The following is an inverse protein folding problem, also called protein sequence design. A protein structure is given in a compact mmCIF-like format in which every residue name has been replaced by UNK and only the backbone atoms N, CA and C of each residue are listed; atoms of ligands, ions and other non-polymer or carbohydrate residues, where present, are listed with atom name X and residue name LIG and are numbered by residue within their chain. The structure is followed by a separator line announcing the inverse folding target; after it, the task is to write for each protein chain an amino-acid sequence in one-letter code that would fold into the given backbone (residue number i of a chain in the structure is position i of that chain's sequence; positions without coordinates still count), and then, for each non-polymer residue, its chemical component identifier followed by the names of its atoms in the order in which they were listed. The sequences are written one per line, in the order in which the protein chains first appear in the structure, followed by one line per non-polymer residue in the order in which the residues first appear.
data_IF_630302057688
#
_entry.id   IF_630302057688
#
_cell.length_a   1.000
_cell.length_b   1.000
_cell.length_c   1.000
_cell.angle_alpha   90.00
_cell.angle_beta   90.00
_cell.angle_gamma   90.00
#
_symmetry.space_group_name_H-M   'P 1'
#
loop_
_entity.id
_entity.type
_entity.pdbx_description
1 polymer ?
#
# COMPACT_ATOMS: atom_id res chain seq x y z
N UNK A 1 -52.40 1.09 37.54
CA UNK A 1 -52.24 -0.26 36.15
C UNK A 1 -51.67 0.60 34.68
N UNK A 2 -50.17 0.30 34.75
CA UNK A 2 -49.25 1.04 34.31
C UNK A 2 -48.08 0.93 33.37
N UNK A 3 -47.80 -0.45 34.07
CA UNK A 3 -46.40 -0.71 33.25
C UNK A 3 -46.25 -1.92 32.42
N UNK A 4 -46.94 -2.64 31.75
CA UNK A 4 -47.37 -4.08 31.63
C UNK A 4 -47.15 -3.97 29.62
N UNK A 5 -46.60 -2.87 28.93
CA UNK A 5 -46.66 -2.94 27.87
C UNK A 5 -44.80 -1.80 27.78
N UNK A 6 -43.86 -2.24 28.02
CA UNK A 6 -42.47 -2.19 27.24
C UNK A 6 -43.16 -2.69 25.67
N UNK A 7 -43.83 -1.99 24.57
CA UNK A 7 -44.24 -2.61 23.44
C UNK A 7 -42.91 -3.81 22.67
N UNK A 8 -43.65 -4.70 22.51
CA UNK A 8 -42.75 -5.90 21.83
C UNK A 8 -42.13 -4.98 20.92
N UNK A 9 -42.37 -4.16 20.28
CA UNK A 9 -41.90 -3.61 19.20
C UNK A 9 -40.54 -2.71 19.98
N UNK A 10 -40.21 -2.85 20.71
CA UNK A 10 -39.40 -1.84 21.98
C UNK A 10 -37.87 -2.57 22.08
N UNK A 11 -38.36 -4.33 22.50
CA UNK A 11 -37.71 -5.09 22.63
C UNK A 11 -36.83 -5.69 21.51
N UNK A 12 -38.05 -5.68 20.13
CA UNK A 12 -37.47 -6.15 19.23
C UNK A 12 -36.41 -5.20 18.48
N UNK A 13 -36.77 -3.78 18.71
CA UNK A 13 -35.58 -2.77 18.60
C UNK A 13 -34.39 -3.25 19.02
N UNK A 14 -34.12 -2.94 20.38
CA UNK A 14 -32.96 -3.22 21.21
C UNK A 14 -32.44 -4.46 20.91
N UNK A 15 -33.14 -5.69 20.67
CA UNK A 15 -32.36 -6.61 20.17
C UNK A 15 -31.69 -6.66 18.85
N UNK A 16 -32.35 -6.41 18.16
CA UNK A 16 -31.83 -5.42 16.31
C UNK A 16 -30.81 -4.46 16.65
N UNK A 17 -30.92 -3.62 17.61
CA UNK A 17 -29.38 -2.42 17.70
C UNK A 17 -28.44 -3.41 18.23
N UNK A 18 -28.78 -4.45 18.97
CA UNK A 18 -28.10 -5.41 19.48
C UNK A 18 -27.28 -5.97 18.33
N UNK A 19 -27.87 -7.09 17.84
CA UNK A 19 -27.27 -7.84 17.01
C UNK A 19 -26.28 -6.78 15.65
N UNK A 20 -26.88 -5.39 15.41
CA UNK A 20 -26.35 -4.89 14.33
C UNK A 20 -24.85 -4.35 14.93
N UNK A 21 -25.04 -3.92 16.17
CA UNK A 21 -23.55 -3.39 16.75
C UNK A 21 -22.80 -4.71 16.67
N UNK A 22 -23.26 -5.69 17.06
CA UNK A 22 -22.11 -6.78 17.35
C UNK A 22 -21.68 -7.39 15.37
N UNK A 23 -22.77 -7.10 15.04
CA UNK A 23 -22.18 -7.30 13.21
C UNK A 23 -21.08 -6.22 12.99
N UNK A 24 -21.39 -4.70 13.26
CA UNK A 24 -20.41 -3.56 13.04
C UNK A 24 -19.08 -3.68 13.78
N UNK A 25 -19.17 -4.20 14.76
CA UNK A 25 -17.70 -4.29 15.58
C UNK A 25 -16.94 -5.50 15.09
N UNK A 26 -17.20 -6.64 14.68
CA UNK A 26 -16.65 -7.90 13.32
C UNK A 26 -16.58 -7.30 12.05
N UNK A 27 -17.33 -6.41 11.37
CA UNK A 27 -16.83 -5.96 10.39
C UNK A 27 -15.86 -4.71 10.52
N UNK A 28 -15.41 -4.27 11.36
CA UNK A 28 -14.55 -3.06 12.04
C UNK A 28 -13.12 -3.78 12.07
N UNK A 29 -13.14 -4.96 12.77
CA UNK A 29 -12.21 -6.37 13.04
C UNK A 29 -11.42 -6.31 11.74
N UNK A 30 -12.21 -7.10 10.90
CA UNK A 30 -11.91 -7.88 9.76
C UNK A 30 -11.58 -6.57 8.71
N UNK A 31 -12.23 -4.81 8.54
CA UNK A 31 -11.65 -4.40 7.89
C UNK A 31 -10.29 -3.84 8.05
N UNK A 32 -10.12 -3.53 9.41
CA UNK A 32 -8.37 -3.62 10.07
C UNK A 32 -7.57 -4.61 10.01
N UNK A 33 -7.91 -6.02 10.04
CA UNK A 33 -6.93 -7.22 10.03
C UNK A 33 -6.70 -7.10 8.81
N UNK A 34 -7.59 -7.20 7.51
CA UNK A 34 -7.19 -6.86 6.25
C UNK A 34 -6.19 -5.66 5.72
N UNK A 35 -6.82 -4.56 6.03
CA UNK A 35 -5.56 -3.83 6.01
C UNK A 35 -4.51 -3.51 6.40
N UNK A 36 -4.35 -3.78 7.46
CA UNK A 36 -3.02 -3.73 8.26
C UNK A 36 -1.83 -5.09 8.58
N UNK A 37 -3.02 -5.86 8.47
CA UNK A 37 -1.97 -7.65 8.50
C UNK A 37 -2.44 -8.16 7.30
N UNK A 38 -3.16 -8.54 6.43
CA UNK A 38 -3.15 -9.46 5.31
C UNK A 38 -2.49 -8.49 4.11
N UNK A 39 -3.04 -7.38 4.01
CA UNK A 39 -2.91 -6.16 2.96
C UNK A 39 -1.31 -6.47 3.03
N UNK A 40 -0.57 -6.11 4.10
CA UNK A 40 0.88 -5.79 4.60
C UNK A 40 1.92 -7.16 3.97
N UNK A 41 1.61 -8.28 4.61
CA UNK A 41 1.80 -9.46 4.63
C UNK A 41 1.99 -9.95 3.58
N UNK A 42 1.37 -9.90 2.09
CA UNK A 42 1.17 -9.89 1.00
C UNK A 42 1.62 -8.48 0.42
N UNK A 43 1.56 -7.97 0.42
CA UNK A 43 2.43 -6.79 -0.36
C UNK A 43 4.04 -7.32 -0.43
N UNK A 44 4.44 -7.38 0.67
CA UNK A 44 5.79 -7.49 1.86
C UNK A 44 6.18 -8.89 0.74
N UNK A 45 5.78 -10.23 0.74
CA UNK A 45 5.78 -11.30 0.15
C UNK A 45 6.34 -11.38 -1.14
N UNK A 46 5.08 -10.48 -1.60
CA UNK A 46 5.48 -9.99 -3.07
C UNK A 46 6.70 -8.61 -3.45
N UNK A 47 6.64 -8.07 -2.75
CA UNK A 47 8.25 -7.28 -2.99
C UNK A 47 9.35 -7.96 -2.86
N UNK A 48 9.52 -9.28 -2.13
CA UNK A 48 10.75 -10.19 -1.62
C UNK A 48 10.67 -10.85 -2.99
N UNK A 49 9.46 -11.65 -3.38
CA UNK A 49 10.34 -12.57 -4.47
C UNK A 49 10.30 -11.92 -5.89
N UNK A 50 9.28 -10.65 -5.94
CA UNK A 50 9.18 -10.12 -7.44
C UNK A 50 10.08 -8.29 -7.53
N UNK A 51 10.54 -7.74 -6.32
CA UNK A 51 10.42 -6.39 -6.24
C UNK A 51 11.86 -6.01 -7.03
N UNK A 52 12.71 -7.05 -6.89
CA UNK A 52 13.87 -7.21 -7.25
C UNK A 52 14.10 -6.76 -8.64
N UNK A 53 13.29 -7.97 -9.02
CA UNK A 53 13.20 -8.19 -10.68
C UNK A 53 12.30 -6.92 -11.23
N UNK A 54 11.28 -6.61 -10.96
CA UNK A 54 10.60 -5.75 -11.78
C UNK A 54 11.48 -4.09 -11.61
N UNK A 55 11.73 -3.90 -10.45
CA UNK A 55 13.12 -3.10 -10.38
C UNK A 55 13.84 -2.69 -11.67
N UNK A 56 14.61 -4.38 -11.58
CA UNK A 56 15.69 -4.31 -12.91
C UNK A 56 14.98 -3.83 -14.51
N UNK A 57 13.97 -4.21 -14.54
CA UNK A 57 12.82 -4.24 -15.74
C UNK A 57 12.61 -3.15 -16.20
N UNK A 58 12.16 -2.53 -14.76
CA UNK A 58 12.01 -0.56 -15.21
C UNK A 58 13.11 -0.07 -15.36
N UNK A 59 14.45 -0.28 -14.40
CA UNK A 59 15.51 0.21 -14.93
C UNK A 59 15.86 0.58 -15.94
N UNK A 60 16.01 -0.54 -16.45
CA UNK A 60 16.43 -0.65 -18.03
C UNK A 60 15.42 -0.54 -18.99
N UNK A 61 14.11 -0.40 -18.84
CA UNK A 61 12.81 0.10 -19.91
C UNK A 61 13.20 1.80 -19.92
N UNK A 62 13.52 2.28 -18.48
CA UNK A 62 13.67 3.49 -18.78
C UNK A 62 15.34 4.07 -19.26
N UNK A 63 16.19 3.20 -18.99
CA UNK A 63 17.70 3.73 -19.66
C UNK A 63 17.70 3.49 -21.25
N UNK A 64 16.50 2.46 -21.73
CA UNK A 64 16.28 2.25 -23.01
C UNK A 64 15.75 3.37 -24.40
N UNK A 65 14.32 3.87 -23.45
CA UNK A 65 13.65 4.85 -23.72
C UNK A 65 14.60 6.38 -23.61
N UNK A 66 15.38 6.57 -22.31
CA UNK A 66 16.48 7.61 -22.49
C UNK A 66 17.44 7.27 -23.33
N UNK A 67 17.85 6.66 -23.65
CA UNK A 67 18.74 6.18 -25.11
C UNK A 67 17.85 7.03 -26.58
N UNK A 68 17.23 6.37 -26.64
CA UNK A 68 15.81 6.32 -27.80
C UNK A 68 15.95 7.83 -27.83
N UNK A 69 15.58 8.41 -26.71
CA UNK A 69 15.47 10.14 -26.88
C UNK A 69 16.80 10.56 -26.94
N UNK A 70 17.75 10.59 -26.32
CA UNK A 70 19.13 11.32 -26.98
C UNK A 70 19.15 10.57 -28.54
N UNK A 71 19.60 10.11 -28.48
CA UNK A 71 19.10 9.69 -30.36
C UNK A 71 18.66 10.30 -31.10
N UNK A 72 16.96 10.90 -30.59
CA UNK A 72 16.59 11.73 -31.74
C UNK A 72 16.88 13.03 -31.68
N UNK A 73 17.24 13.61 -30.46
CA UNK A 73 17.81 14.77 -30.08
C UNK A 73 19.28 14.84 -30.93
N UNK A 74 19.91 14.14 -31.27
CA UNK A 74 21.46 14.36 -31.62
C UNK A 74 21.03 14.22 -33.10
N UNK A 75 20.01 13.04 -33.71
CA UNK A 75 19.42 13.11 -35.19
C UNK A 75 18.92 14.96 -35.03
N UNK A 76 18.40 15.39 -34.26
CA UNK A 76 17.68 16.55 -34.49
C UNK A 76 18.81 18.09 -35.03
N UNK A 77 19.90 18.13 -34.32
CA UNK A 77 21.54 18.60 -34.40
C UNK A 77 22.05 18.10 -36.13
N UNK A 78 21.96 17.11 -36.23
CA UNK A 78 22.69 16.43 -37.23
C UNK A 78 21.91 16.72 -38.45
N UNK A 79 20.23 17.05 -38.91
CA UNK A 79 19.32 17.05 -39.73
C UNK A 79 19.45 19.03 -39.84
N UNK A 80 19.68 19.66 -39.07
CA UNK A 80 19.92 21.10 -38.92
C UNK A 80 21.35 21.25 -39.64
N UNK A 81 22.39 20.30 -39.85
CA UNK A 81 23.58 20.87 -40.21
C UNK A 81 24.64 21.48 -38.71
N UNK A 82 23.52 21.13 -37.36
CA UNK A 82 24.47 21.81 -36.55
C UNK A 82 25.42 21.31 -35.51
N UNK A 83 26.13 22.02 -34.76
CA UNK A 83 27.59 21.24 -33.75
C UNK A 83 26.27 20.39 -32.86
N UNK A 84 26.98 19.41 -32.29
CA UNK A 84 25.74 18.62 -31.76
C UNK A 84 26.41 18.77 -30.08
N UNK A 85 26.05 19.39 -29.25
CA UNK A 85 26.29 20.03 -27.85
C UNK A 85 25.58 18.70 -27.15
N UNK A 86 26.51 17.70 -26.43
CA UNK A 86 26.35 16.73 -26.03
C UNK A 86 25.56 17.05 -24.79
N UNK A 87 26.60 18.12 -24.00
CA UNK A 87 26.36 18.29 -22.58
C UNK A 87 24.83 19.11 -22.78
N UNK A 88 24.04 19.97 -23.45
CA UNK A 88 22.86 20.55 -23.28
C UNK A 88 21.87 19.33 -23.61
N UNK A 89 22.06 18.17 -24.29
CA UNK A 89 21.56 16.80 -24.53
C UNK A 89 21.41 16.41 -22.95
N UNK A 90 21.69 16.47 -22.62
CA UNK A 90 22.18 15.73 -21.06
C UNK A 90 21.25 16.25 -19.95
N UNK A 91 21.52 18.05 -19.95
CA UNK A 91 20.69 18.56 -19.20
C UNK A 91 18.99 18.12 -19.76
N UNK A 92 18.69 18.34 -20.89
CA UNK A 92 17.51 18.22 -21.47
C UNK A 92 16.78 16.74 -20.90
N UNK A 93 17.68 15.69 -20.71
CA UNK A 93 17.75 14.31 -20.64
C UNK A 93 17.43 14.40 -19.25
N UNK A 94 17.79 14.61 -17.76
CA UNK A 94 18.28 14.79 -16.67
C UNK A 94 16.95 15.40 -16.38
N UNK A 95 16.40 16.32 -16.95
CA UNK A 95 15.27 17.06 -16.56
C UNK A 95 13.74 16.20 -17.30
N UNK A 96 14.01 15.84 -18.23
CA UNK A 96 12.93 14.65 -18.86
C UNK A 96 12.88 13.52 -17.87
N UNK A 97 13.43 12.87 -16.76
CA UNK A 97 13.86 11.60 -16.85
C UNK A 97 13.76 11.55 -15.14
N UNK A 98 13.86 13.31 -14.38
CA UNK A 98 14.01 12.79 -13.09
C UNK A 98 12.54 12.31 -12.21
N UNK A 99 11.70 12.45 -12.78
CA UNK A 99 10.44 11.46 -12.51
C UNK A 99 10.32 10.12 -12.42
N UNK A 100 11.28 9.85 -13.02
CA UNK A 100 11.15 8.25 -13.07
C UNK A 100 12.20 7.84 -12.40
N UNK A 101 13.70 8.71 -12.21
CA UNK A 101 14.59 8.29 -11.12
C UNK A 101 13.87 8.43 -9.64
N UNK A 102 13.01 9.43 -9.55
CA UNK A 102 12.70 9.26 -8.15
C UNK A 102 11.31 8.08 -7.61
N UNK A 103 10.85 7.75 -9.32
CA UNK A 103 9.70 6.29 -9.06
C UNK A 103 10.72 5.41 -8.22
N UNK A 104 11.70 5.22 -8.97
CA UNK A 104 12.63 3.93 -8.91
C UNK A 104 13.20 4.09 -7.28
N UNK A 105 13.76 5.08 -6.94
CA UNK A 105 13.91 5.64 -5.80
C UNK A 105 12.63 4.77 -4.55
N UNK A 106 11.58 5.41 -4.60
CA UNK A 106 10.24 4.96 -4.29
C UNK A 106 10.12 3.32 -4.00
N UNK A 107 10.73 2.63 -5.48
CA UNK A 107 10.50 1.67 -5.37
C UNK A 107 11.79 0.76 -4.60
N UNK A 108 12.90 1.12 -4.32
CA UNK A 108 14.00 0.65 -3.76
C UNK A 108 13.54 0.68 -2.55
N UNK A 109 13.04 2.23 -2.06
CA UNK A 109 12.51 2.07 -0.40
C UNK A 109 11.78 1.12 0.12
N UNK A 110 10.38 1.20 -0.60
CA UNK A 110 9.59 -0.12 -0.40
C UNK A 110 10.45 -1.41 -0.25
N UNK A 111 11.20 -1.99 -1.39
CA UNK A 111 11.61 -2.98 -0.91
C UNK A 111 12.64 -3.15 0.00
N UNK A 112 13.66 -1.76 0.36
CA UNK A 112 14.39 -2.51 1.96
C UNK A 112 13.33 -2.14 2.79
N UNK A 113 11.84 -1.49 3.33
CA UNK A 113 10.98 -1.59 4.24
C UNK A 113 10.47 -3.08 4.42
N UNK A 114 10.38 -3.72 3.46
CA UNK A 114 9.84 -5.38 3.10
C UNK A 114 11.00 -6.39 3.41
N UNK A 115 11.84 -6.13 3.33
CA UNK A 115 13.10 -6.80 3.61
C UNK A 115 13.35 -6.51 5.43
N UNK A 116 13.29 -5.40 5.58
CA UNK A 116 13.34 -5.48 7.62
C UNK A 116 12.16 -5.26 7.95
N UNK A 117 11.02 -5.30 7.50
CA UNK A 117 9.89 -6.29 7.91
C UNK A 117 9.79 -7.58 8.10
N UNK A 118 10.37 -8.09 6.92
CA UNK A 118 9.93 -9.93 6.95
C UNK A 118 11.68 -10.00 7.73
N UNK A 119 12.55 -9.54 8.28
CA UNK A 119 13.43 -9.67 9.58
C UNK A 119 13.36 -9.35 11.11
N UNK A 120 11.70 -8.49 11.16
CA UNK A 120 11.26 -8.87 12.64
C UNK A 120 10.37 -9.77 12.82
N UNK A 121 10.86 -10.23 14.63
CA UNK A 121 10.27 -11.48 15.52
C UNK A 121 9.14 -11.09 15.20
N UNK A 122 8.22 -12.44 14.77
CA UNK A 122 6.95 -12.69 14.63
C UNK A 122 6.07 -13.18 16.28
N UNK A 123 5.19 -12.78 16.44
CA UNK A 123 4.70 -13.66 17.07
C UNK A 123 3.99 -14.96 17.15
N UNK A 124 4.23 -15.51 18.21
CA UNK A 124 3.45 -16.63 18.23
C UNK A 124 1.93 -16.74 17.70
N UNK A 125 1.26 -18.40 17.71
CA UNK A 125 -0.06 -18.35 17.09
C UNK A 125 -0.87 -17.73 18.22
N UNK A 126 -0.48 -18.17 19.69
CA UNK A 126 -1.73 -17.79 21.22
C UNK A 126 -1.01 -16.04 21.24
N UNK A 127 -0.29 -15.55 21.03
CA UNK A 127 0.17 -13.97 21.20
C UNK A 127 -0.44 -13.25 19.94
N UNK A 128 -0.89 -14.16 18.80
CA UNK A 128 -1.55 -13.52 17.91
C UNK A 128 -3.40 -13.32 17.99
N UNK A 129 -3.35 -15.06 18.76
CA UNK A 129 -4.98 -15.15 19.23
C UNK A 129 -5.25 -14.05 20.39
N UNK A 130 -4.32 -14.57 21.58
CA UNK A 130 -4.37 -12.91 22.70
C UNK A 130 -5.06 -11.90 21.70
N UNK A 131 -3.92 -11.05 21.68
CA UNK A 131 -3.69 -9.66 20.40
C UNK A 131 -4.80 -9.87 20.19
N UNK A 132 -5.49 -10.61 18.96
CA UNK A 132 -7.09 -10.63 18.25
C UNK A 132 -8.10 -10.36 18.96
N UNK A 133 -8.32 -10.78 20.29
CA UNK A 133 -9.13 -11.13 21.61
C UNK A 133 -8.91 -9.92 21.99
N UNK A 134 -7.74 -8.93 22.44
CA UNK A 134 -8.03 -7.86 22.80
C UNK A 134 -8.51 -6.86 21.88
N UNK A 135 -8.07 -6.95 20.61
CA UNK A 135 -8.67 -5.64 19.60
C UNK A 135 -10.48 -5.69 19.62
N UNK A 136 -10.92 -6.83 19.85
CA UNK A 136 -12.32 -7.10 19.27
C UNK A 136 -13.07 -6.78 20.88
N UNK A 137 -12.66 -6.75 21.64
CA UNK A 137 -13.04 -6.01 22.88
C UNK A 137 -13.10 -4.29 23.50
N UNK A 138 -11.69 -4.13 22.57
CA UNK A 138 -11.98 -2.50 22.79
C UNK A 138 -12.84 -2.03 21.50
N UNK A 139 -12.88 -2.49 20.54
CA UNK A 139 -14.13 -2.24 18.85
C UNK A 139 -15.11 -2.28 19.78
N UNK A 140 -15.79 -3.72 20.57
CA UNK A 140 -16.89 -3.87 21.23
C UNK A 140 -17.06 -2.72 21.67
N UNK A 141 -16.53 -2.17 22.96
CA UNK A 141 -16.39 -1.22 23.77
C UNK A 141 -16.85 -0.10 23.19
N UNK A 142 -15.68 0.54 22.26
CA UNK A 142 -15.82 1.62 21.19
C UNK A 142 -17.58 2.48 20.63
N UNK A 143 -18.42 1.04 20.29
CA UNK A 143 -19.31 0.97 19.57
C UNK A 143 -20.44 0.95 20.67
N UNK A 144 -20.41 0.22 21.71
CA UNK A 144 -21.03 0.50 22.77
C UNK A 144 -21.74 1.76 23.50
N UNK A 145 -20.52 2.91 23.68
CA UNK A 145 -21.08 3.72 23.88
C UNK A 145 -21.81 4.63 23.00
#
# INVERSE_FOLDING_TARGET
MNELIKSEIFERLIKDIQELREVLSNLYFEVDNLQFIECRNIETAYLLEFGNLLYKVQSKDIESRRLKRKLDLVQKYVNRQEKINLAKIEDILDKEYERYKKSLEKQLKKLSEAIEYSSLERLSDDEVKYMKSLYRKIVKNCIQI
#
